data_IF_176300650935
#
_entry.id   IF_176300650935
#
_cell.length_a   1.000
_cell.length_b   1.000
_cell.length_c   1.000
_cell.angle_alpha   90.00
_cell.angle_beta   90.00
_cell.angle_gamma   90.00
#
_symmetry.space_group_name_H-M   'P 1'
#
loop_
_entity.id
_entity.type
_entity.pdbx_description
1 polymer ?
#
# COMPACT_ATOMS: atom_id res chain seq x y z
N UNK A 1 14.07 6.61 4.23
CA UNK A 1 13.47 7.63 3.14
C UNK A 1 13.36 8.71 3.37
N UNK A 2 13.88 9.52 2.36
CA UNK A 2 13.99 11.09 1.70
C UNK A 2 13.11 11.60 1.70
N UNK A 3 13.31 12.81 2.37
CA UNK A 3 11.89 13.63 2.25
C UNK A 3 11.80 14.37 0.50
N UNK A 4 10.54 14.08 0.23
CA UNK A 4 10.66 14.77 -1.26
C UNK A 4 9.62 16.29 -1.09
N UNK A 5 10.54 17.28 -1.67
CA UNK A 5 9.76 18.60 -1.76
C UNK A 5 8.88 18.46 -3.10
N UNK A 6 7.53 18.26 -2.65
CA UNK A 6 6.83 18.08 -3.34
C UNK A 6 6.05 18.99 -3.78
N UNK A 7 5.79 19.79 -5.33
CA UNK A 7 5.31 20.90 -5.42
C UNK A 7 4.51 20.18 -7.00
N UNK A 8 3.05 20.86 -7.07
CA UNK A 8 2.24 20.34 -8.21
C UNK A 8 2.59 21.11 -9.14
N UNK A 9 2.26 20.15 -10.92
CA UNK A 9 2.33 21.00 -11.75
C UNK A 9 1.31 21.38 -12.15
N UNK A 10 1.04 22.25 -13.28
CA UNK A 10 0.21 22.86 -13.92
C UNK A 10 -0.02 21.90 -14.75
N UNK A 11 -2.08 21.37 -14.31
CA UNK A 11 -2.76 20.57 -15.31
C UNK A 11 -2.92 21.49 -16.73
N UNK A 12 -2.74 20.75 -17.67
CA UNK A 12 -3.43 20.85 -19.31
C UNK A 12 -5.21 21.52 -18.99
N UNK A 13 -5.08 22.62 -19.65
CA UNK A 13 -6.83 22.73 -20.20
C UNK A 13 -7.76 21.69 -19.96
N UNK A 14 -7.23 21.02 -20.99
CA UNK A 14 -8.57 19.80 -21.07
C UNK A 14 -8.48 18.86 -19.87
N UNK A 15 -7.66 18.61 -19.28
CA UNK A 15 -6.86 17.74 -18.28
C UNK A 15 -7.65 18.42 -17.17
N UNK A 16 -7.41 19.75 -17.06
CA UNK A 16 -8.40 20.44 -15.77
C UNK A 16 -10.04 20.21 -16.00
N UNK A 17 -10.45 20.13 -17.34
CA UNK A 17 -11.79 20.04 -17.35
C UNK A 17 -12.46 18.02 -17.14
N UNK A 18 -11.35 17.52 -17.25
CA UNK A 18 -12.49 16.06 -17.41
C UNK A 18 -11.97 15.63 -15.78
N UNK A 19 -10.60 16.19 -14.97
CA UNK A 19 -10.74 15.82 -13.63
C UNK A 19 -11.39 16.64 -12.76
N UNK A 20 -11.94 17.64 -13.23
CA UNK A 20 -13.15 18.66 -12.58
C UNK A 20 -14.60 17.80 -12.73
N UNK A 21 -14.40 17.69 -13.83
CA UNK A 21 -15.97 17.05 -14.53
C UNK A 21 -16.06 15.58 -14.03
N UNK A 22 -14.94 14.60 -13.63
CA UNK A 22 -15.21 13.17 -13.21
C UNK A 22 -15.24 12.79 -11.67
N UNK A 23 -14.36 14.18 -10.89
CA UNK A 23 -15.11 14.42 -9.39
C UNK A 23 -16.14 14.39 -8.83
N UNK A 24 -16.63 15.71 -9.73
CA UNK A 24 -18.03 15.99 -9.78
C UNK A 24 -18.96 15.08 -10.00
N UNK A 25 -19.18 14.55 -10.78
CA UNK A 25 -19.71 12.56 -10.99
C UNK A 25 -19.69 11.86 -10.41
N UNK A 26 -18.62 12.01 -9.51
CA UNK A 26 -18.47 10.95 -8.45
C UNK A 26 -18.90 11.21 -7.38
N UNK A 27 -18.93 12.11 -6.86
CA UNK A 27 -19.02 12.98 -5.87
C UNK A 27 -21.00 12.15 -5.70
N UNK A 28 -21.72 13.21 -7.22
CA UNK A 28 -23.04 13.25 -7.13
C UNK A 28 -23.47 11.57 -7.04
N UNK A 29 -22.89 11.06 -8.03
CA UNK A 29 -23.61 9.60 -7.68
C UNK A 29 -22.92 8.56 -6.18
N UNK A 30 -22.58 9.12 -5.34
CA UNK A 30 -22.10 8.64 -4.07
C UNK A 30 -22.83 9.15 -3.33
N UNK A 31 -23.71 10.83 -3.66
CA UNK A 31 -24.66 10.76 -2.96
C UNK A 31 -26.13 10.56 -3.33
N UNK A 32 -25.95 10.38 -4.48
CA UNK A 32 -27.42 9.48 -4.49
C UNK A 32 -27.70 7.86 -4.26
N UNK A 33 -26.78 7.30 -3.69
CA UNK A 33 -26.47 6.20 -3.13
C UNK A 33 -26.57 6.13 -1.92
N UNK A 34 -26.47 6.91 -0.95
CA UNK A 34 -27.02 7.42 0.25
C UNK A 34 -28.29 6.53 0.75
N UNK A 35 -29.45 6.66 0.42
CA UNK A 35 -30.35 5.69 0.46
C UNK A 35 -31.12 5.08 0.16
N UNK A 36 -29.80 3.80 -0.94
CA UNK A 36 -30.02 3.28 -1.47
C UNK A 36 -30.42 1.63 -0.77
N UNK A 37 -31.53 0.35 -1.27
CA UNK A 37 -32.25 -0.10 -1.05
C UNK A 37 -31.02 -1.31 -0.58
N UNK A 38 -31.53 -1.78 0.58
CA UNK A 38 -30.08 -3.43 0.73
C UNK A 38 -30.50 -4.08 0.44
N UNK A 39 -29.90 -5.31 0.09
CA UNK A 39 -29.84 -6.17 -0.97
C UNK A 39 -30.17 -6.02 -2.17
N UNK A 40 -29.81 -5.19 -3.07
CA UNK A 40 -30.42 -4.56 -3.91
C UNK A 40 -28.99 -4.32 -4.64
N UNK A 41 -28.88 -4.23 -6.15
CA UNK A 41 -27.73 -3.92 -7.17
C UNK A 41 -28.22 -3.19 -8.38
N UNK A 42 -27.58 -2.59 -8.65
CA UNK A 42 -27.96 -1.39 -9.71
C UNK A 42 -28.49 -2.47 -11.27
N UNK A 43 -29.36 -2.53 -11.27
CA UNK A 43 -29.68 -3.39 -12.64
C UNK A 43 -29.74 -2.45 -14.00
N UNK A 44 -29.14 -3.18 -15.37
CA UNK A 44 -28.75 -2.45 -16.72
C UNK A 44 -29.93 -1.32 -16.97
N UNK A 45 -31.45 -1.37 -16.16
CA UNK A 45 -32.23 -0.22 -16.53
C UNK A 45 -31.85 1.09 -15.60
N UNK A 46 -31.69 0.84 -14.27
CA UNK A 46 -30.57 2.07 -13.16
C UNK A 46 -29.57 2.85 -14.04
N UNK A 47 -28.56 2.08 -14.77
CA UNK A 47 -27.48 2.31 -15.48
C UNK A 47 -27.98 3.15 -16.44
N UNK A 48 -28.68 2.48 -17.14
CA UNK A 48 -29.09 3.67 -18.62
C UNK A 48 -29.62 4.78 -18.19
N UNK A 49 -30.59 4.35 -16.86
CA UNK A 49 -31.07 5.76 -16.27
C UNK A 49 -29.86 7.09 -16.20
N UNK A 50 -28.98 6.70 -15.19
CA UNK A 50 -28.09 7.27 -15.22
C UNK A 50 -26.94 8.01 -16.08
N UNK A 51 -26.76 7.30 -17.44
CA UNK A 51 -26.55 7.52 -18.44
C UNK A 51 -26.99 8.86 -19.68
N UNK A 52 -28.74 8.40 -19.14
CA UNK A 52 -29.80 9.44 -19.94
C UNK A 52 -29.21 10.94 -19.31
N UNK A 53 -29.16 10.63 -17.61
CA UNK A 53 -29.58 11.99 -16.63
C UNK A 53 -28.01 12.32 -17.19
N UNK A 54 -26.40 11.76 -18.03
CA UNK A 54 -25.62 12.73 -18.63
C UNK A 54 -24.14 12.01 -17.39
N UNK A 55 -24.30 11.64 -17.23
CA UNK A 55 -23.17 10.60 -16.36
C UNK A 55 -22.38 9.91 -17.17
N UNK A 56 -21.04 9.69 -17.07
CA UNK A 56 -20.35 9.10 -18.21
C UNK A 56 -20.21 7.60 -17.90
N UNK A 57 -20.35 6.59 -19.20
CA UNK A 57 -20.67 5.49 -18.63
C UNK A 57 -19.48 4.69 -18.52
N UNK A 58 -18.60 5.08 -18.41
CA UNK A 58 -17.56 4.04 -17.80
C UNK A 58 -17.55 4.41 -16.21
N UNK A 59 -17.88 5.63 -15.96
CA UNK A 59 -17.91 5.60 -14.27
C UNK A 59 -19.36 4.92 -13.94
N UNK A 60 -20.17 5.17 -14.85
CA UNK A 60 -21.38 4.39 -14.26
C UNK A 60 -21.04 2.96 -14.37
N UNK A 61 -20.43 2.12 -15.30
CA UNK A 61 -20.05 0.55 -15.35
C UNK A 61 -19.32 0.50 -14.67
N UNK A 62 -18.54 1.07 -13.62
CA UNK A 62 -17.97 0.95 -12.22
C UNK A 62 -18.26 1.13 -11.40
N UNK A 63 -19.26 1.94 -11.32
CA UNK A 63 -20.13 2.32 -9.92
C UNK A 63 -20.30 0.77 -9.26
N UNK A 64 -20.60 0.86 -7.62
CA UNK A 64 -20.39 -0.68 -6.89
C UNK A 64 -21.83 0.05 -5.88
N UNK A 65 -22.90 -0.83 -6.03
CA UNK A 65 -23.85 -0.93 -4.97
C UNK A 65 -23.92 -1.75 -4.38
N UNK A 66 -23.35 -2.40 -3.38
CA UNK A 66 -23.60 -3.46 -2.76
C UNK A 66 -24.18 -4.02 -0.97
N UNK A 67 -24.88 -4.84 -0.73
CA UNK A 67 -25.17 -5.40 0.45
C UNK A 67 -23.81 -6.41 0.71
N UNK A 68 -23.17 -5.71 1.21
CA UNK A 68 -21.72 -6.19 1.72
C UNK A 68 -22.01 -6.99 3.52
N UNK A 69 -21.41 -8.34 3.47
CA UNK A 69 -21.76 -9.00 5.03
C UNK A 69 -20.56 -9.57 5.28
N UNK A 70 -19.88 -8.71 5.92
CA UNK A 70 -18.71 -9.32 6.50
C UNK A 70 -18.55 -9.91 7.67
N UNK A 71 -17.79 -11.02 7.79
CA UNK A 71 -17.93 -12.15 9.02
C UNK A 71 -18.33 -11.61 10.36
N UNK A 72 -17.62 -10.79 10.20
CA UNK A 72 -17.76 -10.41 12.53
C UNK A 72 -18.50 -8.82 12.47
N UNK A 73 -19.53 -8.60 11.74
CA UNK A 73 -20.37 -7.37 11.90
C UNK A 73 -21.30 -7.80 12.15
N UNK A 74 -22.10 -7.11 12.64
CA UNK A 74 -23.36 -7.75 13.82
C UNK A 74 -24.50 -7.91 12.70
N UNK A 75 -24.53 -7.10 11.53
CA UNK A 75 -25.40 -6.83 10.56
C UNK A 75 -25.04 -6.30 9.23
N UNK A 76 -25.47 -6.65 8.40
CA UNK A 76 -25.05 -6.49 7.03
C UNK A 76 -25.31 -5.00 6.68
N UNK A 77 -23.88 -4.30 5.66
CA UNK A 77 -24.03 -3.02 5.39
C UNK A 77 -23.93 -2.61 3.77
N UNK A 78 -24.83 -1.57 3.19
CA UNK A 78 -24.26 -0.84 2.76
C UNK A 78 -23.15 -0.38 2.06
N UNK A 79 -22.61 -1.05 0.77
CA UNK A 79 -21.28 -0.44 0.46
C UNK A 79 -21.30 0.30 -0.98
N UNK A 80 -21.01 1.35 -1.29
CA UNK A 80 -21.17 2.21 -2.37
C UNK A 80 -19.26 3.11 -2.46
N UNK A 81 -19.15 3.35 -3.84
CA UNK A 81 -18.20 3.22 -4.42
C UNK A 81 -17.61 2.43 -5.70
N UNK A 82 -16.53 3.38 -6.21
CA UNK A 82 -16.03 2.44 -7.11
C UNK A 82 -14.89 1.33 -7.47
N UNK A 83 -15.18 0.16 -8.33
CA UNK A 83 -13.98 -0.40 -8.90
C UNK A 83 -13.26 0.82 -9.24
N UNK A 84 -11.23 -0.16 -9.78
CA UNK A 84 -10.47 0.16 -10.69
C UNK A 84 -11.12 0.77 -12.23
N UNK A 85 -11.91 0.51 -12.81
CA UNK A 85 -11.80 1.04 -13.32
C UNK A 85 -13.01 2.08 -14.04
N UNK A 86 -13.27 2.84 -12.74
CA UNK A 86 -13.93 4.27 -13.03
C UNK A 86 -12.71 4.91 -12.85
N UNK A 87 -11.17 4.88 -12.68
CA UNK A 87 -10.46 5.90 -12.72
C UNK A 87 -9.76 6.08 -14.13
N UNK A 88 -9.20 6.88 -14.97
CA UNK A 88 -9.03 7.28 -15.88
C UNK A 88 -7.34 7.52 -15.39
N UNK A 89 -6.83 6.45 -15.40
CA UNK A 89 -4.75 6.41 -15.90
C UNK A 89 -4.70 7.18 -17.16
N UNK A 90 -5.28 7.95 -17.81
CA UNK A 90 -4.91 8.81 -18.37
C UNK A 90 -4.82 10.17 -17.78
N UNK A 91 -5.67 10.93 -16.59
CA UNK A 91 -5.53 11.99 -16.31
C UNK A 91 -4.91 11.99 -14.74
N UNK A 92 -4.24 10.92 -14.15
CA UNK A 92 -3.28 10.47 -13.01
C UNK A 92 -2.30 10.42 -13.49
N UNK A 93 -2.01 9.78 -14.50
CA UNK A 93 -0.63 8.95 -14.72
C UNK A 93 -0.41 9.00 -16.40
N UNK A 94 -0.83 10.72 -16.91
CA UNK A 94 -0.31 11.09 -18.24
C UNK A 94 1.26 11.23 -18.29
N UNK A 95 1.38 11.24 -19.21
CA UNK A 95 3.34 11.10 -19.37
C UNK A 95 3.44 12.67 -19.08
N UNK A 96 3.24 13.74 -19.27
CA UNK A 96 3.87 15.11 -18.61
C UNK A 96 3.71 15.23 -16.90
N UNK A 97 3.14 14.02 -16.39
CA UNK A 97 2.96 14.10 -14.89
C UNK A 97 4.00 13.29 -14.61
N UNK A 98 3.67 12.15 -15.41
CA UNK A 98 4.87 11.04 -14.74
C UNK A 98 6.41 11.44 -15.00
N UNK A 99 6.56 12.18 -16.11
CA UNK A 99 7.84 12.92 -16.34
C UNK A 99 8.35 13.93 -14.70
N UNK A 100 7.01 14.47 -14.40
CA UNK A 100 7.15 15.55 -13.31
C UNK A 100 7.47 14.46 -12.19
N UNK A 101 6.71 13.76 -11.50
CA UNK A 101 6.83 13.36 -10.21
C UNK A 101 8.26 12.08 -10.54
N UNK A 102 8.37 11.78 -11.35
CA UNK A 102 9.79 11.44 -12.14
C UNK A 102 11.36 12.31 -11.68
N UNK A 103 10.95 13.65 -11.87
CA UNK A 103 11.82 14.30 -11.82
C UNK A 103 11.73 14.47 -10.26
N UNK A 104 10.47 14.72 -9.61
CA UNK A 104 10.87 15.55 -8.26
C UNK A 104 11.05 14.07 -7.37
N UNK A 105 10.95 12.60 -7.55
CA UNK A 105 11.83 11.74 -6.88
C UNK A 105 12.97 11.35 -7.44
N UNK A 106 13.73 12.06 -8.41
CA UNK A 106 15.55 11.73 -8.89
C UNK A 106 15.40 10.68 -9.71
N UNK A 107 14.54 9.76 -10.20
CA UNK A 107 13.90 9.01 -10.76
C UNK A 107 13.98 7.63 -10.28
N UNK A 108 14.07 7.85 -8.93
CA UNK A 108 13.40 6.65 -7.86
C UNK A 108 12.28 6.29 -7.25
N UNK A 109 12.08 5.62 -6.98
CA UNK A 109 10.83 5.17 -6.09
C UNK A 109 10.53 5.88 -4.48
N UNK A 110 9.58 6.72 -4.48
CA UNK A 110 9.07 7.71 -3.45
C UNK A 110 9.41 6.88 -2.15
N UNK A 111 9.25 5.43 -2.00
CA UNK A 111 9.16 4.81 -1.05
C UNK A 111 10.75 4.53 -0.94
N UNK A 112 10.70 2.94 -1.56
CA UNK A 112 12.35 2.20 -1.41
C UNK A 112 13.42 2.60 -1.48
N UNK A 113 13.79 4.13 -2.50
CA UNK A 113 14.73 4.52 -3.04
C UNK A 113 15.53 4.24 -4.08
N UNK A 114 14.53 2.35 -4.47
CA UNK A 114 15.48 2.44 -5.98
C UNK A 114 15.39 3.43 -6.71
N UNK A 115 16.05 3.10 -7.77
CA UNK A 115 16.58 4.20 -9.16
C UNK A 115 15.50 2.86 -9.75
N UNK A 116 14.24 3.57 -10.67
CA UNK A 116 13.48 3.55 -11.52
C UNK A 116 13.44 3.88 -12.85
N UNK A 117 14.27 4.82 -13.60
CA UNK A 117 15.04 5.67 -14.57
C UNK A 117 14.89 4.48 -15.71
N UNK A 118 15.96 4.30 -15.41
CA UNK A 118 17.10 3.23 -16.27
C UNK A 118 16.33 2.23 -16.84
N UNK A 119 15.10 1.67 -16.42
CA UNK A 119 14.43 0.71 -16.54
C UNK A 119 12.83 0.98 -17.32
N UNK A 120 12.57 1.92 -17.04
CA UNK A 120 11.15 2.75 -17.03
C UNK A 120 10.51 2.02 -16.07
N UNK A 121 10.85 0.95 -14.82
CA UNK A 121 10.12 0.26 -14.02
C UNK A 121 8.91 1.25 -12.60
N UNK A 122 8.67 2.26 -13.17
CA UNK A 122 8.33 3.01 -12.02
C UNK A 122 7.31 3.79 -13.12
N UNK A 123 5.44 4.11 -12.15
CA UNK A 123 4.33 4.59 -12.26
C UNK A 123 4.00 5.44 -11.33
N UNK A 124 2.89 6.07 -11.55
CA UNK A 124 2.19 6.55 -10.42
C UNK A 124 1.44 5.81 -9.65
N UNK A 125 1.28 5.61 -8.17
CA UNK A 125 0.69 5.50 -7.19
C UNK A 125 -0.02 6.46 -6.46
N UNK A 126 -1.06 6.18 -5.53
CA UNK A 126 -1.75 6.75 -4.32
C UNK A 126 -0.90 6.54 -3.44
N UNK A 127 -1.05 7.34 -2.41
CA UNK A 127 -1.09 7.51 -1.36
C UNK A 127 -1.92 7.09 -0.35
N UNK A 128 -2.84 7.38 -0.50
CA UNK A 128 -4.40 7.20 -0.08
C UNK A 128 -5.12 6.45 -1.25
N UNK A 129 -5.26 5.00 -0.87
CA UNK A 129 -5.49 4.26 -1.85
C UNK A 129 -7.21 4.55 -2.32
N UNK A 130 -7.76 4.82 -3.85
CA UNK A 130 -8.39 5.09 -4.05
C UNK A 130 -9.79 4.29 -4.87
N UNK A 131 -8.89 3.12 -5.09
CA UNK A 131 -10.04 1.99 -5.48
C UNK A 131 -10.63 0.91 -4.86
N UNK A 132 -9.62 0.62 -3.34
CA UNK A 132 -9.96 -0.43 -2.21
C UNK A 132 -9.43 -0.19 -1.21
N UNK A 133 -10.02 -0.39 -0.08
CA UNK A 133 -9.23 -0.10 1.40
C UNK A 133 -9.58 -1.38 1.65
N UNK A 134 -8.15 -2.00 2.54
CA UNK A 134 -8.03 -3.15 2.89
C UNK A 134 -8.18 -2.51 4.46
N UNK A 135 -8.93 -3.71 5.27
CA UNK A 135 -8.94 -3.42 6.81
C UNK A 135 -8.09 -3.98 6.94
N UNK A 136 -7.27 -3.65 7.96
CA UNK A 136 -6.89 -4.92 8.90
C UNK A 136 -7.25 -5.91 9.84
N UNK A 137 -7.59 -6.98 9.99
CA UNK A 137 -8.14 -8.00 10.86
C UNK A 137 -7.06 -8.55 11.48
N UNK A 138 -7.00 -8.69 12.98
CA UNK A 138 -5.97 -9.51 13.43
C UNK A 138 -5.72 -10.70 12.61
N UNK A 139 -4.81 -11.04 12.94
CA UNK A 139 -3.79 -12.45 12.27
C UNK A 139 -4.24 -13.43 12.01
N UNK A 140 -5.92 -13.75 12.66
CA UNK A 140 -6.65 -15.30 12.61
C UNK A 140 -7.97 -14.30 11.91
N UNK A 141 -8.08 -13.65 10.98
CA UNK A 141 -8.89 -12.67 10.58
C UNK A 141 -9.06 -12.36 9.02
N UNK A 142 -9.77 -12.75 8.25
CA UNK A 142 -9.43 -12.10 6.82
C UNK A 142 -9.81 -10.63 6.90
N UNK A 143 -8.59 -10.22 5.84
CA UNK A 143 -8.81 -8.83 5.46
C UNK A 143 -9.95 -8.97 4.76
N UNK A 144 -10.72 -7.64 5.22
CA UNK A 144 -12.21 -7.13 4.22
C UNK A 144 -11.55 -6.18 3.29
N UNK A 145 -11.82 -6.47 2.19
CA UNK A 145 -11.78 -5.54 1.10
C UNK A 145 -12.87 -4.64 0.42
N UNK A 146 -13.01 -3.36 0.98
CA UNK A 146 -13.68 -2.28 0.86
C UNK A 146 -13.77 -1.34 -0.25
N UNK A 147 -14.75 -0.81 -1.11
CA UNK A 147 -14.15 0.45 -2.00
C UNK A 147 -13.76 1.29 -0.85
N UNK A 148 -13.16 2.30 -1.69
CA UNK A 148 -11.86 3.44 -0.97
C UNK A 148 -12.96 4.51 -0.93
N UNK A 149 -12.93 5.02 0.14
CA UNK A 149 -13.93 6.44 1.19
C UNK A 149 -12.64 7.52 -0.16
N UNK A 150 -11.62 7.20 -0.59
CA UNK A 150 -10.78 7.98 -1.07
C UNK A 150 -10.78 8.29 -2.48
N UNK A 151 -12.38 8.04 -3.49
CA UNK A 151 -11.95 8.31 -4.43
C UNK A 151 -11.74 9.35 -5.19
N UNK A 152 -12.44 10.26 -4.05
CA UNK A 152 -11.63 12.34 -4.87
C UNK A 152 -10.62 12.42 -4.85
N UNK A 153 -9.74 11.25 -3.90
CA UNK A 153 -8.62 11.64 -4.27
C UNK A 153 -7.52 11.17 -5.68
N UNK A 154 -8.88 10.84 -6.44
CA UNK A 154 -7.50 9.96 -7.73
C UNK A 154 -6.51 10.60 -8.84
N UNK A 155 -7.23 12.07 -8.45
CA UNK A 155 -6.49 13.01 -9.50
C UNK A 155 -5.88 14.26 -8.63
N UNK A 156 -5.73 14.01 -7.70
CA UNK A 156 -5.15 14.89 -6.74
C UNK A 156 -3.47 14.83 -6.57
N UNK A 157 -2.95 15.96 -7.41
CA UNK A 157 -1.18 15.43 -7.22
C UNK A 157 -0.84 14.94 -5.53
N UNK A 158 -1.71 16.05 -4.79
CA UNK A 158 -0.89 15.56 -3.59
C UNK A 158 -0.87 13.99 -3.14
N UNK A 159 -1.76 13.21 -3.22
CA UNK A 159 -2.15 11.90 -3.05
C UNK A 159 -1.25 10.76 -4.42
N UNK A 160 -0.62 11.29 -5.55
CA UNK A 160 -0.13 10.92 -6.25
C UNK A 160 1.43 10.41 -6.12
N UNK A 161 1.98 9.47 -6.57
CA UNK A 161 3.15 9.12 -5.80
C UNK A 161 4.60 8.34 -7.56
N UNK A 162 5.40 8.74 -7.56
CA UNK A 162 5.97 8.04 -8.33
C UNK A 162 6.76 6.71 -7.91
N UNK A 163 6.64 5.44 -8.15
CA UNK A 163 6.43 4.03 -7.32
C UNK A 163 7.24 2.77 -7.63
N UNK A 164 7.32 1.87 -7.21
CA UNK A 164 7.81 0.77 -8.24
C UNK A 164 6.45 -0.51 -8.10
N UNK A 165 6.51 -1.14 -8.56
CA UNK A 165 5.54 -2.02 -8.43
C UNK A 165 5.45 -2.82 -7.02
N UNK A 166 6.61 -3.45 -6.44
CA UNK A 166 6.72 -3.88 -5.34
C UNK A 166 5.72 -2.73 -4.56
N UNK A 167 6.44 -1.15 -4.25
CA UNK A 167 6.14 -0.89 -3.11
C UNK A 167 4.25 -0.77 -3.44
N UNK A 168 4.19 -0.47 -4.77
CA UNK A 168 2.90 0.13 -4.76
C UNK A 168 1.60 -1.04 -4.28
N UNK A 169 1.74 -2.51 -5.52
CA UNK A 169 0.76 -3.27 -5.19
C UNK A 169 0.93 -4.67 -4.36
N UNK A 170 2.54 -5.20 -4.75
CA UNK A 170 2.94 -5.85 -3.28
C UNK A 170 2.87 -5.51 -2.05
N UNK A 171 3.38 -4.85 -1.66
CA UNK A 171 3.42 -4.53 -0.18
C UNK A 171 2.45 -3.46 -0.20
N UNK A 172 2.34 -2.49 -0.36
CA UNK A 172 1.14 -1.43 0.04
C UNK A 172 -0.07 -1.69 -0.13
N UNK A 173 -0.42 -2.29 -1.30
CA UNK A 173 -1.71 -2.19 -1.53
C UNK A 173 -2.85 -1.82 -1.52
N UNK A 174 -3.90 -1.83 -1.19
CA UNK A 174 -4.79 -0.92 -0.52
C UNK A 174 -5.02 -0.58 0.92
N UNK A 175 -3.69 -1.08 1.95
CA UNK A 175 -3.59 -0.64 3.07
C UNK A 175 -3.34 0.53 3.46
N UNK A 176 -3.87 1.21 4.23
CA UNK A 176 -3.85 2.69 4.61
C UNK A 176 -3.90 2.85 6.53
N UNK A 177 -3.15 1.79 6.98
CA UNK A 177 -3.39 2.22 8.75
C UNK A 177 -3.58 3.48 9.38
N UNK A 178 -4.23 3.29 10.06
CA UNK A 178 -4.37 5.31 10.66
C UNK A 178 -4.84 4.86 11.67
N UNK A 179 -4.30 6.20 12.64
CA UNK A 179 -4.90 6.26 14.58
C UNK A 179 -5.75 6.60 14.38
N UNK A 180 -7.34 6.38 15.08
CA UNK A 180 -8.39 6.40 15.75
C UNK A 180 -9.58 6.56 14.03
N UNK A 181 -10.12 7.75 14.20
CA UNK A 181 -11.25 7.05 12.97
C UNK A 181 -11.16 8.00 11.56
N UNK A 182 -11.68 7.71 10.39
CA UNK A 182 -11.20 7.67 8.99
C UNK A 182 -12.51 8.18 8.25
N UNK A 183 -11.94 8.45 6.79
CA UNK A 183 -13.18 8.93 5.97
C UNK A 183 -14.38 7.75 5.88
N UNK A 184 -15.71 8.40 6.15
CA UNK A 184 -16.26 9.91 6.15
C UNK A 184 -16.46 10.19 7.77
N UNK A 185 -16.20 9.38 8.72
CA UNK A 185 -16.60 9.62 10.07
C UNK A 185 -15.84 10.77 10.12
N UNK A 186 -14.81 11.06 10.15
CA UNK A 186 -13.64 12.57 10.39
C UNK A 186 -13.53 13.06 8.50
N UNK A 187 -12.73 14.50 8.89
CA UNK A 187 -12.35 15.27 7.66
C UNK A 187 -10.51 14.44 7.46
N UNK A 188 -10.37 14.43 5.88
CA UNK A 188 -9.20 13.81 6.02
C UNK A 188 -7.75 15.11 6.69
N UNK A 189 -7.65 15.88 7.38
CA UNK A 189 -6.54 16.71 7.98
C UNK A 189 -7.09 16.42 9.50
N UNK A 190 -7.71 15.25 10.12
CA UNK A 190 -8.09 14.80 11.34
C UNK A 190 -8.07 13.62 11.23
N UNK A 191 -7.68 12.51 10.36
CA UNK A 191 -6.86 11.58 9.89
C UNK A 191 -5.11 11.47 10.39
N UNK A 192 -5.06 10.17 11.17
CA UNK A 192 -3.50 10.10 11.84
C UNK A 192 -2.83 8.91 11.27
N UNK A 193 -2.65 9.49 9.94
CA UNK A 193 -1.88 8.19 9.00
C UNK A 193 -0.87 7.57 10.04
N UNK A 194 -0.32 5.89 9.37
CA UNK A 194 0.67 5.22 9.87
C UNK A 194 1.76 4.55 9.01
N UNK A 195 1.58 5.07 7.84
CA UNK A 195 2.25 5.49 6.64
C UNK A 195 3.13 6.69 6.22
N UNK A 196 4.21 6.63 6.58
CA UNK A 196 5.19 7.35 6.70
C UNK A 196 5.08 8.31 4.91
N UNK A 197 4.54 9.43 4.52
CA UNK A 197 4.42 10.35 3.44
C UNK A 197 5.52 11.14 3.02
N UNK A 198 6.28 10.85 2.48
CA UNK A 198 7.94 11.37 1.93
C UNK A 198 7.28 13.46 1.14
N UNK A 199 6.17 13.29 1.20
CA UNK A 199 5.22 14.75 1.09
C UNK A 199 5.79 15.62 2.34
N UNK A 200 4.80 15.29 3.06
CA UNK A 200 4.63 16.19 4.64
C UNK A 200 5.19 15.57 5.51
N UNK A 201 5.78 14.27 6.04
CA UNK A 201 6.48 14.23 7.11
C UNK A 201 8.15 14.37 6.87
N UNK A 202 8.52 14.58 8.21
CA UNK A 202 10.32 14.23 7.87
C UNK A 202 10.51 12.84 7.39
N UNK A 203 10.91 11.87 7.07
CA UNK A 203 10.15 10.59 6.80
C UNK A 203 12.16 9.87 7.44
N UNK A 204 13.11 10.62 7.76
CA UNK A 204 14.29 10.66 8.50
C UNK A 204 13.76 10.36 10.00
N UNK A 205 12.27 11.05 10.65
CA UNK A 205 12.08 11.11 11.69
C UNK A 205 11.96 9.20 12.25
N UNK A 206 11.26 8.75 11.23
CA UNK A 206 10.34 7.41 11.77
C UNK A 206 11.44 6.16 10.81
N UNK A 207 12.54 6.32 9.64
CA UNK A 207 12.74 5.93 9.21
C UNK A 207 14.51 5.82 9.13
N UNK A 208 15.16 4.86 9.24
CA UNK A 208 17.09 4.74 9.20
C UNK A 208 17.30 3.30 8.67
N UNK A 209 18.26 3.34 8.49
CA UNK A 209 19.04 2.15 8.02
C UNK A 209 20.37 1.90 8.53
N UNK A 210 20.88 0.83 9.06
CA UNK A 210 21.55 0.07 9.51
C UNK A 210 22.56 0.26 8.29
N UNK A 211 23.82 0.05 9.05
CA UNK A 211 25.19 0.25 7.76
C UNK A 211 25.69 -0.64 7.61
N UNK A 212 25.42 -2.15 8.26
CA UNK A 212 26.01 -3.36 7.78
C UNK A 212 25.24 -4.21 7.59
N UNK A 213 23.97 -4.02 7.94
CA UNK A 213 22.80 -5.77 6.90
C UNK A 213 21.97 -4.56 6.59
N UNK A 214 22.11 -3.27 5.95
CA UNK A 214 21.64 -2.68 5.19
C UNK A 214 19.61 -2.18 5.62
N UNK A 215 19.34 -3.05 6.51
CA UNK A 215 17.96 -3.25 6.88
C UNK A 215 17.20 -1.86 6.95
N UNK A 216 16.21 -1.59 6.68
CA UNK A 216 16.08 -0.23 7.74
C UNK A 216 15.08 -0.84 9.23
N UNK A 217 15.04 0.01 10.06
CA UNK A 217 14.65 0.18 11.48
C UNK A 217 13.72 1.20 11.77
N UNK A 218 12.95 1.23 12.64
CA UNK A 218 12.18 2.36 13.22
C UNK A 218 12.75 2.76 14.09
N UNK A 219 13.36 4.28 13.40
CA UNK A 219 14.07 5.18 14.58
C UNK A 219 12.88 6.21 15.22
N UNK A 220 11.96 6.08 14.83
CA UNK A 220 11.01 7.00 15.92
C UNK A 220 11.13 6.24 17.04
N UNK A 221 10.74 4.92 17.27
CA UNK A 221 10.70 3.95 18.62
C UNK A 221 11.55 4.08 18.99
N UNK A 222 12.88 3.47 18.05
CA UNK A 222 14.54 3.60 18.91
C UNK A 222 14.70 4.99 19.81
N UNK A 223 14.82 5.99 18.97
CA UNK A 223 15.19 7.47 19.57
C UNK A 223 13.97 7.62 20.69
N UNK A 224 12.81 7.40 20.85
CA UNK A 224 12.30 7.79 21.63
C UNK A 224 12.92 6.98 23.21
N UNK A 225 12.69 5.71 22.85
CA UNK A 225 13.68 5.04 24.40
C UNK A 225 14.90 5.38 24.58
N UNK A 226 15.70 5.71 23.08
CA UNK A 226 17.05 6.24 24.18
C UNK A 226 17.05 7.79 25.01
N UNK A 227 16.27 8.48 24.30
CA UNK A 227 15.46 9.63 24.93
C UNK A 227 15.37 9.51 26.20
N UNK A 228 14.08 8.61 26.70
CA UNK A 228 13.50 8.25 27.84
C UNK A 228 14.15 7.80 28.51
N UNK A 229 15.28 6.73 28.37
CA UNK A 229 16.02 5.96 29.28
C UNK A 229 17.48 6.50 29.46
N UNK A 230 18.00 7.22 28.56
CA UNK A 230 18.92 8.34 28.59
C UNK A 230 19.33 9.68 28.90
N UNK A 231 17.97 9.85 29.31
CA UNK A 231 18.15 11.41 29.80
C UNK A 231 18.60 12.57 28.62
N UNK A 232 18.17 11.92 27.54
CA UNK A 232 19.00 13.03 26.38
C UNK A 232 18.37 13.23 25.24
N UNK A 233 18.08 14.54 24.08
CA UNK A 233 17.79 14.78 23.49
C UNK A 233 17.73 14.25 22.33
N UNK A 234 16.87 14.54 20.82
CA UNK A 234 16.70 13.54 19.63
C UNK A 234 18.10 13.79 19.28
N UNK A 235 19.05 15.10 18.63
CA UNK A 235 19.98 15.08 18.58
C UNK A 235 21.07 14.05 19.05
N UNK A 236 21.19 14.33 19.97
CA UNK A 236 22.03 13.70 20.45
C UNK A 236 22.14 11.61 20.55
N UNK A 237 20.23 11.51 20.55
CA UNK A 237 19.72 10.42 20.22
C UNK A 237 20.35 9.83 19.07
N UNK A 238 20.43 10.72 18.10
CA UNK A 238 21.03 10.21 16.72
C UNK A 238 22.36 10.32 16.68
N UNK A 239 23.57 11.30 17.46
CA UNK A 239 24.82 11.18 17.32
C UNK A 239 25.17 9.79 18.08
N UNK A 240 24.31 9.58 19.51
CA UNK A 240 24.82 8.28 20.32
C UNK A 240 24.57 6.98 18.86
N UNK A 241 23.34 7.08 18.14
CA UNK A 241 23.49 5.78 16.90
C UNK A 241 24.42 5.78 15.82
N UNK A 242 24.83 6.92 15.67
CA UNK A 242 25.92 6.31 14.73
C UNK A 242 27.29 6.51 15.63
N UNK A 243 27.55 6.64 16.53
CA UNK A 243 28.85 6.62 17.31
C UNK A 243 28.64 5.21 17.80
N UNK A 244 27.73 4.32 18.14
CA UNK A 244 27.53 2.73 18.48
C UNK A 244 26.45 2.47 17.80
N UNK A 245 27.05 1.61 16.55
CA UNK A 245 26.06 1.01 15.57
C UNK A 245 25.96 -0.17 16.11
N UNK A 246 26.62 -0.76 17.26
CA UNK A 246 26.10 -2.04 17.77
C UNK A 246 24.98 -2.26 18.47
N UNK A 247 24.16 -0.99 18.59
CA UNK A 247 22.79 -0.45 19.20
C UNK A 247 22.00 -1.30 18.20
N UNK A 248 22.37 -1.03 16.96
CA UNK A 248 21.65 -1.63 15.88
C UNK A 248 21.80 -3.45 15.59
N UNK A 249 22.59 -4.00 16.30
CA UNK A 249 22.55 -5.23 16.06
C UNK A 249 21.20 -6.11 16.72
N UNK A 250 20.21 -5.18 17.22
CA UNK A 250 19.20 -6.02 18.20
C UNK A 250 18.27 -4.82 17.31
N UNK A 251 17.97 -4.85 15.84
CA UNK A 251 16.93 -3.54 15.42
C UNK A 251 16.35 -4.55 14.57
N UNK A 252 16.64 -6.25 14.37
CA UNK A 252 15.53 -7.07 13.81
C UNK A 252 14.59 -7.13 15.05
N UNK A 253 14.58 -7.06 16.16
CA UNK A 253 13.74 -7.22 17.22
C UNK A 253 14.44 -6.51 18.47
N UNK A 254 13.52 -5.02 18.77
CA UNK A 254 14.01 -4.25 19.33
C UNK A 254 13.44 -5.01 21.51
N UNK A 255 12.90 -5.49 21.39
CA UNK A 255 12.55 -6.19 22.77
C UNK A 255 13.53 -6.86 23.36
N UNK A 256 14.77 -7.10 22.63
CA UNK A 256 16.44 -7.50 22.99
C UNK A 256 16.76 -6.10 23.77
N UNK A 257 16.57 -5.08 23.54
CA UNK A 257 17.60 -3.93 24.11
C UNK A 257 17.34 -4.57 25.61
N UNK A 258 18.68 -3.84 26.53
CA UNK A 258 18.18 -4.38 28.13
C UNK A 258 17.25 -3.18 28.59
N UNK A 259 16.02 -3.54 28.88
CA UNK A 259 15.15 -3.04 29.49
C UNK A 259 14.12 -2.13 28.73
N UNK A 260 14.31 -2.52 27.06
CA UNK A 260 13.12 -2.26 26.21
C UNK A 260 11.35 -2.60 26.70
N UNK A 261 11.67 -3.76 26.70
CA UNK A 261 10.33 -4.41 26.91
C UNK A 261 9.50 -3.45 28.31
N UNK A 262 10.43 -3.75 29.43
CA UNK A 262 9.79 -2.90 30.57
C UNK A 262 9.33 -0.93 30.17
N UNK A 263 10.04 -0.57 29.52
CA UNK A 263 9.85 0.50 29.07
C UNK A 263 9.03 0.91 28.12
N UNK A 264 8.64 0.06 27.26
CA UNK A 264 7.24 -0.05 26.44
C UNK A 264 6.42 -0.65 26.97
N UNK A 265 6.07 -1.55 27.80
CA UNK A 265 5.04 -1.94 28.98
C UNK A 265 4.71 -0.67 29.39
N UNK A 266 5.76 0.65 29.81
CA UNK A 266 4.83 1.92 30.51
C UNK A 266 4.93 2.59 30.10
N UNK A 267 4.46 2.72 28.41
CA UNK A 267 4.24 3.43 27.57
C UNK A 267 2.58 3.70 27.51
N UNK A 268 1.56 4.93 27.70
CA UNK A 268 0.57 4.65 27.53
C UNK A 268 0.39 4.30 25.74
N UNK A 269 -1.06 3.76 25.43
CA UNK A 269 -1.70 3.27 24.33
C UNK A 269 -1.58 3.99 23.06
N UNK A 270 -1.55 5.94 23.67
CA UNK A 270 -1.25 6.40 22.76
C UNK A 270 -0.28 6.91 22.39
N UNK A 271 0.80 6.86 23.31
CA UNK A 271 2.20 6.98 22.51
C UNK A 271 2.85 5.83 21.87
N UNK A 272 2.13 4.66 22.65
CA UNK A 272 2.80 3.14 21.82
C UNK A 272 2.10 3.92 20.37
N UNK A 273 0.89 3.86 19.97
CA UNK A 273 0.43 4.19 18.88
C UNK A 273 0.92 5.21 17.74
N UNK A 274 1.75 6.34 18.20
CA UNK A 274 2.48 7.38 18.03
C UNK A 274 3.54 6.50 17.43
N UNK A 275 4.30 5.94 18.11
CA UNK A 275 5.95 5.59 17.75
C UNK A 275 5.78 4.20 16.64
N UNK A 276 4.42 3.73 16.21
CA UNK A 276 4.10 3.02 15.53
C UNK A 276 4.44 2.92 13.51
N UNK A 277 4.41 4.19 13.51
CA UNK A 277 4.36 4.92 12.30
C UNK A 277 6.22 4.35 11.60
N UNK A 278 7.42 4.31 12.01
CA UNK A 278 8.62 4.19 11.41
C UNK A 278 8.48 2.37 11.23
N UNK A 279 7.96 1.79 12.33
CA UNK A 279 7.50 0.25 11.95
C UNK A 279 6.79 -0.24 10.91
N UNK A 280 5.53 -0.04 11.25
CA UNK A 280 3.99 0.09 10.14
C UNK A 280 4.46 0.59 8.95
N UNK A 281 5.04 1.23 8.65
CA UNK A 281 5.61 1.85 7.39
C UNK A 281 6.58 1.10 6.74
N UNK A 282 7.70 0.72 7.64
CA UNK A 282 9.05 -0.70 7.30
C UNK A 282 7.91 -1.81 6.43
N UNK A 283 7.23 -2.70 7.38
CA UNK A 283 6.55 -3.94 7.08
C UNK A 283 5.77 -3.37 5.75
N UNK A 284 4.67 -1.83 5.76
CA UNK A 284 3.60 -2.14 4.44
C UNK A 284 4.27 -2.05 3.98
N UNK A 285 5.51 -0.96 3.54
CA UNK A 285 5.85 -0.81 2.26
C UNK A 285 7.20 -1.90 1.85
N UNK A 286 7.37 -3.51 2.61
CA UNK A 286 7.88 -4.15 2.01
C UNK A 286 9.59 -3.58 2.24
N UNK A 287 10.20 -2.57 2.98
CA UNK A 287 11.78 -2.06 3.24
C UNK A 287 12.92 -3.03 3.29
N UNK A 288 12.14 -4.00 3.68
CA UNK A 288 13.17 -5.23 4.42
C UNK A 288 12.98 -6.14 3.79
N UNK A 289 12.55 -6.31 2.62
CA UNK A 289 12.11 -7.46 1.52
C UNK A 289 13.75 -7.87 1.16
N UNK A 290 13.61 -9.44 1.13
CA UNK A 290 15.32 -9.65 0.73
C UNK A 290 16.09 -9.59 -0.48
N UNK A 291 15.22 -9.20 -1.93
CA UNK A 291 15.92 -8.35 -2.49
C UNK A 291 16.39 -7.09 -2.78
N UNK A 292 15.38 -6.61 -2.05
CA UNK A 292 15.83 -4.96 -1.63
C UNK A 292 16.66 -4.34 -0.61
N UNK A 293 17.20 -5.37 0.53
CA UNK A 293 18.05 -5.32 1.31
C UNK A 293 19.53 -5.99 0.69
N UNK A 294 19.72 -6.66 -0.67
CA UNK A 294 20.81 -7.53 -1.50
C UNK A 294 20.84 -6.48 -1.99
N UNK A 295 19.95 -5.47 -2.76
CA UNK A 295 20.62 -4.40 -4.04
C UNK A 295 20.96 -3.05 -2.82
N UNK A 296 20.71 -2.66 -1.68
CA UNK A 296 21.14 -1.80 -0.55
C UNK A 296 22.76 -2.53 -0.16
N UNK A 297 23.20 -3.75 0.22
CA UNK A 297 24.23 -4.16 0.63
C UNK A 297 25.22 -3.95 -0.61
N UNK A 298 24.91 -4.54 -1.84
CA UNK A 298 25.82 -3.74 -3.10
C UNK A 298 25.85 -2.49 -3.45
N UNK A 299 25.20 -1.14 -2.76
CA UNK A 299 25.47 -0.10 -2.77
C UNK A 299 25.85 0.31 -1.73
N UNK A 300 26.27 -0.04 -0.33
CA UNK A 300 27.01 0.00 0.75
C UNK A 300 28.38 -0.63 0.16
N UNK A 301 28.33 -1.67 -0.52
CA UNK A 301 29.95 -2.05 -0.55
C UNK A 301 30.41 -1.02 -1.79
N UNK A 302 29.63 0.00 -2.32
CA UNK A 302 30.21 0.99 -3.35
C UNK A 302 30.83 2.23 -2.95
N UNK A 303 29.55 2.21 -2.54
CA UNK A 303 30.00 3.63 -1.12
C UNK A 303 31.10 3.91 -0.06
N UNK A 304 30.98 2.38 0.65
CA UNK A 304 32.28 2.50 1.27
C UNK A 304 33.59 2.65 0.29
N UNK A 305 34.08 1.99 -0.52
CA UNK A 305 35.04 2.49 -1.42
C UNK A 305 35.51 3.67 -1.50
N UNK A 306 34.13 4.60 -1.96
CA UNK A 306 33.92 6.18 -2.06
C UNK A 306 34.57 6.39 -0.75
N UNK A 307 33.89 6.43 0.23
CA UNK A 307 33.82 7.22 1.46
C UNK A 307 35.40 6.93 2.16
N UNK A 308 36.52 5.62 1.40
CA UNK A 308 37.40 5.15 1.79
C UNK A 308 38.59 5.87 1.28
N UNK A 309 38.24 6.42 -0.62
CA UNK A 309 39.00 7.83 -0.69
C UNK A 309 39.12 8.78 -0.07
N UNK A 310 37.82 8.97 -0.04
CA UNK A 310 37.35 10.81 0.59
C UNK A 310 38.15 10.66 1.69
N UNK A 311 38.06 9.63 2.77
CA UNK A 311 39.25 9.75 4.28
C UNK A 311 40.71 9.94 3.93
N UNK A 312 41.07 9.50 2.87
CA UNK A 312 42.59 9.97 2.43
C UNK A 312 42.89 10.92 1.52
N UNK A 313 41.98 11.94 1.35
CA UNK A 313 41.86 13.39 1.21
C UNK A 313 41.97 14.96 1.89
N UNK A 314 41.78 15.27 1.18
CA UNK A 314 42.87 16.64 2.33
C UNK A 314 41.51 17.43 2.69
N UNK A 315 40.53 17.00 1.94
CA UNK A 315 38.94 17.82 2.51
C UNK A 315 38.66 16.79 3.26
N UNK A 316 38.28 17.09 4.76
CA UNK A 316 37.16 16.35 5.70
C UNK A 316 36.12 16.44 6.00
N UNK A 317 35.18 17.45 4.81
CA UNK A 317 34.19 18.06 5.18
C UNK A 317 32.73 17.01 4.38
N UNK A 318 32.44 16.13 5.53
CA UNK A 318 31.45 15.34 5.40
C UNK A 318 30.64 15.62 4.68
N UNK A 319 29.35 16.59 5.27
CA UNK A 319 28.31 17.29 4.38
C UNK A 319 28.71 17.67 2.94
N UNK A 320 29.69 18.05 2.73
CA UNK A 320 29.98 18.20 1.71
C UNK A 320 30.56 17.38 0.27
N UNK A 321 31.49 16.26 1.05
CA UNK A 321 31.52 15.51 0.53
C UNK A 321 29.83 14.07 0.25
N UNK A 322 28.80 13.82 0.83
CA UNK A 322 27.78 13.97 1.05
C UNK A 322 26.91 14.22 -0.27
N UNK A 323 27.03 15.79 -0.67
CA UNK A 323 26.27 16.52 -1.31
C UNK A 323 27.01 16.20 -2.54
N UNK A 324 28.06 16.03 -2.94
CA UNK A 324 28.81 15.43 -4.17
C UNK A 324 28.52 14.07 -4.81
N UNK A 325 28.44 13.32 -4.25
CA UNK A 325 28.36 12.06 -4.35
C UNK A 325 27.16 11.82 -5.32
N UNK A 326 27.20 11.12 -6.09
CA UNK A 326 25.96 10.99 -7.59
C UNK A 326 25.58 9.96 -7.17
N UNK A 327 24.95 9.85 -5.88
CA UNK A 327 24.24 9.06 -4.82
C UNK A 327 22.75 8.74 -5.95
N UNK A 328 22.52 8.30 -6.87
CA UNK A 328 21.09 8.27 -7.30
C UNK A 328 20.10 7.12 -6.05
N UNK A 329 20.50 6.30 -6.03
CA UNK A 329 19.36 4.99 -5.09
C UNK A 329 19.87 5.19 -3.29
N UNK A 330 18.76 5.23 -2.92
CA UNK A 330 18.99 4.62 -1.40
C UNK A 330 19.95 5.38 -0.54
N UNK A 331 19.74 6.98 -1.37
CA UNK A 331 20.07 8.23 -0.37
C UNK A 331 20.11 7.98 1.43
N UNK A 332 18.55 7.79 1.36
CA UNK A 332 18.99 7.82 2.69
C UNK A 332 19.81 6.78 3.64
N UNK A 333 19.78 5.64 2.95
CA UNK A 333 20.91 5.02 3.62
C UNK A 333 22.08 5.05 3.64
N UNK A 334 22.43 5.81 2.26
CA UNK A 334 24.19 5.84 1.88
C UNK A 334 24.29 7.36 3.54
N UNK A 335 23.54 8.31 3.39
CA UNK A 335 23.63 9.39 4.59
C UNK A 335 23.83 8.52 5.78
N UNK A 336 22.99 7.41 6.09
CA UNK A 336 23.02 6.83 7.47
C UNK A 336 24.79 5.68 8.01
N UNK A 337 24.98 5.16 6.91
CA UNK A 337 26.40 4.58 6.64
C UNK A 337 27.19 6.08 6.78
N UNK A 338 27.36 6.79 6.03
CA UNK A 338 28.54 8.06 5.43
C UNK A 338 28.64 8.41 7.04
N UNK A 339 27.55 8.71 8.09
CA UNK A 339 27.50 9.48 9.13
C UNK A 339 27.75 8.77 10.22
N UNK A 340 27.45 6.78 10.22
CA UNK A 340 28.32 6.09 10.99
C UNK A 340 29.49 5.67 10.91
N UNK A 341 30.00 5.79 9.44
CA UNK A 341 31.53 5.40 9.64
C UNK A 341 32.50 6.47 9.96
N UNK A 342 31.90 8.23 9.30
CA UNK A 342 32.73 9.03 10.24
C UNK A 342 32.94 9.02 11.65
N UNK A 343 32.00 8.89 12.53
CA UNK A 343 31.79 9.14 14.06
C UNK A 343 32.36 7.84 14.43
N UNK A 344 32.76 6.26 13.97
CA UNK A 344 33.62 5.74 14.18
C UNK A 344 35.02 6.25 14.00
N UNK A 345 35.22 6.59 13.07
CA UNK A 345 36.84 6.83 12.68
C UNK A 345 37.16 8.21 14.22
N UNK A 346 36.23 8.99 13.94
CA UNK A 346 36.51 10.35 15.27
C UNK A 346 36.81 9.48 16.22
N UNK A 347 36.24 8.12 16.68
CA UNK A 347 36.48 7.50 18.17
C UNK A 347 37.47 6.43 18.10
N UNK A 348 37.81 5.72 16.92
CA UNK A 348 39.03 4.40 17.06
C UNK A 348 40.43 5.96 16.89
N UNK A 349 40.60 6.52 17.54
CA UNK A 349 42.48 6.50 18.46
C UNK A 349 42.32 5.30 19.26
N UNK A 350 41.06 4.46 19.56
CA UNK A 350 41.81 3.54 20.84
C UNK A 350 40.80 1.96 19.61
N UNK A 351 41.54 1.20 19.24
CA UNK A 351 41.05 -0.72 19.41
C UNK A 351 40.32 -0.94 17.80
N UNK A 352 41.30 -1.34 17.22
CA UNK A 352 40.88 -2.40 15.95
C UNK A 352 39.91 -3.35 16.59
N UNK A 353 39.30 -3.95 15.79
CA UNK A 353 38.02 -5.25 16.08
C UNK A 353 37.49 -5.56 14.90
N UNK A 354 37.46 -6.75 14.66
CA UNK A 354 37.62 -7.93 13.69
C UNK A 354 36.06 -7.81 13.44
N UNK A 355 35.73 -8.13 11.95
CA UNK A 355 34.74 -8.44 11.59
C UNK A 355 34.28 -9.83 12.25
N UNK A 356 32.87 -10.20 12.53
CA UNK A 356 32.14 -11.53 12.64
C UNK A 356 31.03 -11.77 11.93
N UNK A 357 30.89 -13.02 11.08
CA UNK A 357 30.15 -13.17 10.21
C UNK A 357 28.52 -13.40 10.90
N UNK A 358 27.09 -12.63 10.59
CA UNK A 358 26.11 -12.88 11.44
C UNK A 358 25.54 -13.62 10.41
N UNK A 359 24.78 -15.42 10.41
CA UNK A 359 24.12 -15.85 9.64
C UNK A 359 21.97 -14.99 10.30
N UNK A 360 21.95 -15.08 8.98
CA UNK A 360 20.49 -14.69 9.00
C UNK A 360 19.91 -15.76 8.82
N UNK A 361 18.95 -15.46 9.43
CA UNK A 361 17.26 -16.41 10.14
C UNK A 361 16.37 -15.44 9.27
N UNK A 362 15.66 -15.72 7.73
CA UNK A 362 15.22 -15.20 6.54
C UNK A 362 13.55 -15.89 7.39
N UNK A 363 13.16 -15.27 7.74
CA UNK A 363 11.14 -15.45 8.17
C UNK A 363 10.90 -14.54 5.99
N UNK A 364 11.11 -15.92 5.47
CA UNK A 364 10.21 -15.69 4.43
C UNK A 364 8.78 -16.11 4.32
N UNK A 365 7.92 -14.61 3.88
CA UNK A 365 6.93 -14.68 3.69
C UNK A 365 6.72 -13.95 2.26
N UNK A 366 7.05 -14.45 1.16
CA UNK A 366 6.74 -13.76 -0.01
C UNK A 366 5.77 -13.89 -0.38
N UNK A 367 4.93 -13.01 -0.03
CA UNK A 367 3.26 -13.00 -0.62
C UNK A 367 3.52 -12.93 -2.37
N UNK A 368 2.44 -13.78 -2.61
CA UNK A 368 1.95 -13.92 -3.85
C UNK A 368 0.79 -13.04 -3.88
N UNK A 369 0.72 -11.66 -3.56
CA UNK A 369 -0.63 -10.89 -3.67
C UNK A 369 -0.88 -10.43 -4.76
N UNK A 370 -1.77 -10.58 -4.94
CA UNK A 370 -3.15 -10.29 -6.29
C UNK A 370 -2.75 -8.82 -6.27
N UNK A 371 -3.05 -8.30 -8.04
CA UNK A 371 -2.83 -6.88 -7.74
C UNK A 371 -4.22 -6.65 -7.54
N UNK A 372 -4.27 -4.82 -7.16
CA UNK A 372 -4.80 -4.07 -6.58
C UNK A 372 -6.18 -3.76 -7.03
N UNK A 373 -6.19 -3.91 -8.86
CA UNK A 373 -7.62 -3.74 -9.69
C UNK A 373 -7.94 -4.87 -9.45
N UNK A 374 -7.83 -6.30 -9.27
CA UNK A 374 -8.62 -7.88 -9.24
C UNK A 374 -8.98 -7.63 -8.22
N UNK A 375 -8.28 -7.38 -7.33
CA UNK A 375 -9.04 -7.29 -5.48
C UNK A 375 -9.69 -6.91 -5.14
N UNK A 376 -9.89 -5.36 -6.09
CA UNK A 376 -10.92 -4.22 -6.15
C UNK A 376 -12.10 -4.96 -6.65
N UNK A 377 -12.20 -5.58 -7.69
CA UNK A 377 -13.41 -6.44 -8.83
C UNK A 377 -13.97 -7.24 -8.53
N UNK A 378 -13.25 -8.44 -7.31
CA UNK A 378 -14.02 -10.12 -7.79
C UNK A 378 -14.61 -9.74 -6.12
N UNK A 379 -15.54 -10.36 -6.04
CA UNK A 379 -16.58 -10.76 -4.81
C UNK A 379 -17.47 -12.37 -4.65
N UNK A 380 -17.80 -12.66 -3.94
CA UNK A 380 -18.91 -13.84 -3.95
C UNK A 380 -20.13 -12.93 -4.12
N UNK A 381 -20.91 -13.47 -4.16
CA UNK A 381 -22.46 -13.46 -4.71
C UNK A 381 -23.25 -14.21 -3.89
N UNK A 382 -24.26 -14.28 -2.90
CA UNK A 382 -24.60 -15.43 -2.57
C UNK A 382 -26.33 -14.63 -2.97
N UNK A 383 -27.17 -15.00 -3.81
CA UNK A 383 -28.57 -14.97 -3.62
C UNK A 383 -29.27 -16.11 -2.57
N UNK A 384 -30.68 -15.17 -2.51
CA UNK A 384 -31.55 -15.44 -1.01
C UNK A 384 -31.76 -17.08 -1.31
N UNK A 385 -32.35 -17.55 -2.56
CA UNK A 385 -32.09 -19.03 -3.10
C UNK A 385 -31.04 -19.61 -2.47
N UNK A 386 -29.98 -19.20 -2.08
CA UNK A 386 -28.39 -19.69 -1.78
C UNK A 386 -27.49 -19.63 -0.90
N UNK A 387 -28.32 -19.21 0.30
CA UNK A 387 -28.03 -19.22 1.39
C UNK A 387 -27.56 -20.25 1.99
N UNK A 388 -28.20 -21.87 2.11
CA UNK A 388 -28.10 -22.85 2.63
C UNK A 388 -27.04 -23.57 1.62
N UNK A 389 -26.44 -22.83 0.49
CA UNK A 389 -25.98 -23.64 -0.35
C UNK A 389 -24.09 -23.66 0.60
N UNK A 390 -23.98 -25.00 0.36
CA UNK A 390 -22.61 -24.95 1.21
C UNK A 390 -21.07 -25.68 0.52
N UNK A 391 -21.53 -26.23 -1.15
CA UNK A 391 -20.42 -26.72 -1.92
C UNK A 391 -20.06 -25.52 -2.79
N UNK A 392 -20.29 -24.13 -3.14
CA UNK A 392 -20.13 -23.84 -4.06
C UNK A 392 -20.93 -22.39 -3.75
N UNK A 393 -19.88 -20.78 -4.43
CA UNK A 393 -20.33 -19.86 -4.32
C UNK A 393 -19.96 -19.08 -5.40
N UNK A 394 -20.95 -18.13 -6.06
CA UNK A 394 -20.73 -17.38 -7.62
C UNK A 394 -19.68 -16.40 -7.25
N UNK A 395 -19.07 -16.63 -7.92
CA UNK A 395 -17.99 -15.21 -8.50
C UNK A 395 -18.47 -14.61 -9.20
N UNK A 396 -18.24 -13.30 -8.67
CA UNK A 396 -18.83 -11.97 -9.80
C UNK A 396 -17.32 -10.73 -9.78
N UNK A 397 -17.55 -10.22 -10.93
CA UNK A 397 -16.86 -9.34 -11.39
C UNK A 397 -17.66 -7.70 -11.13
N UNK A 398 -17.33 -6.99 -10.16
CA UNK A 398 -18.20 -5.98 -9.65
C UNK A 398 -17.76 -4.45 -11.20
N UNK A 399 -18.32 -5.20 -11.84
CA UNK A 399 -18.96 -4.30 -13.51
C UNK A 399 -20.30 -4.41 -13.91
N UNK A 400 -21.09 -3.37 -14.39
CA UNK A 400 -22.16 -3.33 -15.36
C UNK A 400 -22.08 -4.47 -16.06
N UNK A 401 -21.25 -4.91 -16.81
CA UNK A 401 -20.83 -5.90 -17.82
C UNK A 401 -21.28 -7.28 -17.22
N UNK A 402 -20.90 -7.29 -15.88
CA UNK A 402 -20.79 -8.63 -15.33
C UNK A 402 -22.27 -9.47 -15.62
N UNK A 403 -22.19 -11.02 -16.31
CA UNK A 403 -23.09 -11.39 -16.08
C UNK A 403 -24.17 -11.71 -15.33
N UNK A 404 -24.15 -11.95 -13.96
CA UNK A 404 -24.47 -12.22 -12.55
C UNK A 404 -24.89 -10.55 -11.91
N UNK A 405 -23.75 -9.67 -11.43
CA UNK A 405 -23.93 -8.70 -10.90
C UNK A 405 -24.67 -7.53 -11.54
N UNK A 406 -24.88 -7.03 -13.09
CA UNK A 406 -24.62 -6.11 -13.66
C UNK A 406 -26.18 -6.38 -14.51
N UNK A 407 -26.80 -7.43 -14.56
CA UNK A 407 -27.57 -7.62 -15.79
C UNK A 407 -29.04 -7.30 -15.37
N UNK A 408 -30.00 -8.00 -14.71
CA UNK A 408 -31.16 -7.88 -14.25
C UNK A 408 -31.60 -7.99 -13.34
N UNK A 409 -32.50 -7.22 -12.45
CA UNK A 409 -33.46 -7.48 -11.43
C UNK A 409 -33.00 -8.86 -10.48
N UNK A 410 -32.45 -9.00 -9.53
CA UNK A 410 -32.23 -10.36 -8.93
C UNK A 410 -32.96 -10.23 -7.75
N UNK A 411 -33.59 -11.49 -7.02
CA UNK A 411 -33.68 -11.90 -5.66
C UNK A 411 -32.56 -11.24 -4.63
N UNK A 412 -33.25 -11.16 -3.90
CA UNK A 412 -32.33 -10.49 -2.70
C UNK A 412 -30.76 -11.41 -2.40
N UNK A 413 -29.80 -9.62 -2.57
CA UNK A 413 -28.38 -10.64 -2.77
C UNK A 413 -27.63 -10.21 -1.94
N UNK A 414 -26.74 -11.31 -0.80
CA UNK A 414 -26.00 -10.39 -0.05
C UNK A 414 -24.08 -10.50 -0.77
N UNK A 415 -23.05 -9.93 -0.41
CA UNK A 415 -22.04 -10.05 -0.71
C UNK A 415 -21.15 -10.32 0.42
N UNK A 416 -20.27 -11.11 -0.21
CA UNK A 416 -18.84 -11.69 0.58
C UNK A 416 -17.71 -11.03 0.49
N UNK A 417 -16.56 -11.15 1.13
CA UNK A 417 -15.33 -10.62 1.04
C UNK A 417 -14.64 -11.74 0.69
N UNK A 418 -13.51 -12.00 -0.30
CA UNK A 418 -13.06 -12.69 -0.53
C UNK A 418 -11.62 -13.06 0.17
N UNK A 419 -11.45 -14.10 0.99
CA UNK A 419 -10.40 -14.44 1.91
C UNK A 419 -8.63 -14.75 0.93
N UNK A 420 -8.27 -13.79 0.58
CA UNK A 420 -6.77 -13.89 -0.80
C UNK A 420 -6.02 -14.55 -0.36
N UNK A 421 -5.65 -15.44 1.44
CA UNK A 421 -5.02 -16.00 1.75
C UNK A 421 -5.71 -17.50 1.51
N UNK A 422 -6.76 -17.78 2.23
CA UNK A 422 -7.71 -19.01 2.22
C UNK A 422 -8.27 -19.24 0.71
N UNK A 423 -8.27 -18.57 0.42
CA UNK A 423 -9.49 -18.77 -1.06
C UNK A 423 -8.20 -18.54 -2.46
N UNK A 424 -6.92 -18.53 -2.43
CA UNK A 424 -6.16 -18.47 -3.38
C UNK A 424 -6.18 -19.71 -4.29
N UNK A 425 -6.14 -20.51 -3.95
CA UNK A 425 -5.99 -22.19 -4.06
C UNK A 425 -7.13 -22.81 -4.18
N UNK A 426 -8.93 -22.34 -4.32
CA UNK A 426 -9.95 -22.33 -4.49
C UNK A 426 -10.14 -22.77 -5.93
N UNK A 427 -11.09 -23.91 -6.28
CA UNK A 427 -11.43 -24.45 -7.60
C UNK A 427 -12.04 -23.67 -8.02
N UNK A 428 -12.00 -22.79 -9.20
CA UNK A 428 -12.93 -22.12 -10.01
C UNK A 428 -13.62 -22.44 -11.30
N UNK A 429 -14.93 -22.74 -11.09
CA UNK A 429 -14.90 -23.07 -12.56
C UNK A 429 -15.98 -22.19 -13.76
N UNK A 430 -15.89 -22.31 -14.57
CA UNK A 430 -16.43 -21.34 -15.96
C UNK A 430 -17.04 -21.78 -16.40
N UNK A 431 -18.44 -22.19 -16.84
CA UNK A 431 -19.32 -22.32 -17.51
C UNK A 431 -19.95 -21.28 -18.69
N UNK A 432 -19.42 -21.49 -20.12
CA UNK A 432 -19.96 -20.78 -21.09
C UNK A 432 -21.25 -21.89 -22.03
N UNK A 433 -22.05 -21.61 -22.65
CA UNK A 433 -22.80 -21.81 -23.51
C UNK A 433 -22.57 -23.72 -23.86
N UNK A 434 -20.89 -23.74 -24.13
CA UNK A 434 -20.75 -25.13 -24.78
C UNK A 434 -19.98 -26.19 -23.63
N UNK A 435 -19.41 -25.59 -22.98
CA UNK A 435 -18.32 -26.12 -22.28
C UNK A 435 -18.09 -25.96 -20.45
N UNK A 436 -17.12 -26.20 -19.72
CA UNK A 436 -16.90 -25.66 -18.42
C UNK A 436 -15.66 -26.34 -18.38
N UNK A 437 -14.92 -25.59 -17.49
CA UNK A 437 -13.77 -25.58 -17.40
C UNK A 437 -13.53 -25.08 -16.22
N UNK A 438 -12.10 -25.31 -15.60
CA UNK A 438 -11.71 -24.89 -14.41
C UNK A 438 -10.56 -23.89 -14.18
N UNK A 439 -9.82 -23.02 -13.68
CA UNK A 439 -8.88 -22.23 -13.45
C UNK A 439 -8.55 -22.03 -12.63
N UNK A 440 -8.03 -21.20 -11.45
CA UNK A 440 -7.25 -20.82 -10.55
C UNK A 440 -7.82 -19.29 -10.14
N UNK A 441 -7.67 -18.24 -8.74
CA UNK A 441 -7.23 -16.45 -8.72
C UNK A 441 -5.96 -16.56 -9.55
N UNK A 442 -5.03 -17.32 -9.31
CA UNK A 442 -3.22 -17.10 -9.56
C UNK A 442 -3.58 -17.05 -10.83
N UNK A 443 -4.39 -18.05 -11.78
CA UNK A 443 -4.42 -17.71 -13.32
C UNK A 443 -5.27 -16.52 -13.89
N UNK A 444 -6.21 -16.19 -13.32
CA UNK A 444 -6.93 -15.08 -13.28
C UNK A 444 -6.51 -13.69 -13.43
N UNK A 445 -5.68 -13.66 -12.51
CA UNK A 445 -5.03 -12.63 -12.05
C UNK A 445 -4.09 -11.78 -12.96
N UNK A 446 -3.13 -13.30 -13.67
CA UNK A 446 -2.65 -13.39 -14.92
C UNK A 446 -3.09 -12.65 -16.06
N UNK A 447 -4.13 -13.03 -15.98
CA UNK A 447 -5.33 -12.60 -16.90
C UNK A 447 -5.18 -11.15 -17.50
N UNK A 448 -5.22 -10.10 -18.35
CA UNK A 448 -5.55 -8.83 -19.17
C UNK A 448 -7.34 -8.66 -17.93
N UNK A 449 -7.18 -7.36 -17.57
CA UNK A 449 -8.44 -6.59 -17.26
C UNK A 449 -9.55 -6.50 -18.44
N UNK A 450 -9.18 -6.93 -19.35
CA UNK A 450 -10.37 -6.34 -20.22
C UNK A 450 -10.90 -8.33 -20.89
N UNK A 451 -9.76 -8.66 -20.72
CA UNK A 451 -10.17 -10.56 -20.92
C UNK A 451 -10.81 -10.89 -19.74
N UNK A 452 -10.46 -10.44 -18.87
CA UNK A 452 -11.08 -10.54 -17.91
C UNK A 452 -12.42 -10.13 -17.38
N UNK A 453 -12.53 -9.53 -17.73
CA UNK A 453 -13.90 -8.44 -17.83
C UNK A 453 -14.75 -9.42 -18.95
N UNK A 454 -14.93 -9.47 -19.90
CA UNK A 454 -14.75 -10.38 -21.06
C UNK A 454 -15.46 -11.72 -20.54
N UNK A 455 -14.65 -12.50 -19.70
CA UNK A 455 -14.91 -13.85 -19.02
C UNK A 455 -16.30 -13.79 -18.33
N UNK A 456 -16.52 -12.88 -17.61
CA UNK A 456 -17.33 -12.54 -16.26
C UNK A 456 -18.81 -11.99 -17.37
N UNK A 457 -18.42 -11.08 -18.59
CA UNK A 457 -19.74 -10.77 -19.15
C UNK A 457 -20.49 -12.05 -19.76
N UNK A 458 -19.69 -12.92 -20.28
CA UNK A 458 -20.67 -14.30 -20.58
C UNK A 458 -20.80 -15.23 -20.35
N UNK A 459 -19.95 -15.56 -19.08
CA UNK A 459 -20.22 -16.68 -18.63
C UNK A 459 -20.63 -16.88 -16.98
N UNK A 460 -21.01 -17.85 -16.32
CA UNK A 460 -21.34 -18.30 -15.19
C UNK A 460 -19.91 -18.57 -14.53
N UNK A 461 -19.71 -18.01 -13.61
CA UNK A 461 -18.11 -18.03 -12.81
C UNK A 461 -18.99 -18.68 -11.36
N UNK A 462 -17.96 -19.62 -10.73
CA UNK A 462 -18.14 -20.06 -9.06
C UNK A 462 -16.94 -20.91 -8.57
N UNK A 463 -16.89 -20.52 -7.39
CA UNK A 463 -16.06 -21.08 -6.97
C UNK A 463 -16.69 -22.75 -5.98
N UNK A 464 -15.96 -23.54 -6.10
CA UNK A 464 -16.02 -24.71 -5.74
C UNK A 464 -14.87 -24.94 -3.82
N UNK A 465 -16.19 -25.18 -3.38
CA UNK A 465 -15.31 -25.71 -1.74
C UNK A 465 -16.32 -25.71 -0.45
N UNK A 466 -15.98 -25.87 0.68
CA UNK A 466 -16.93 -25.85 1.69
C UNK A 466 -16.92 -24.42 1.83
N UNK A 467 -18.35 -24.24 1.72
CA UNK A 467 -18.50 -22.40 2.54
C UNK A 467 -19.58 -22.61 3.69
N UNK A 468 -19.88 -22.12 4.68
CA UNK A 468 -21.07 -21.98 5.85
C UNK A 468 -21.86 -21.37 5.05
N UNK A 469 -23.08 -22.15 5.86
CA UNK A 469 -24.49 -21.75 5.00
C UNK A 469 -24.51 -20.45 6.08
N UNK A 470 -25.52 -19.49 5.51
CA UNK A 470 -25.48 -17.75 5.85
C UNK A 470 -27.05 -18.50 6.23
N UNK A 471 -27.28 -17.39 6.96
CA UNK A 471 -28.88 -17.08 7.53
C UNK A 471 -29.02 -16.20 6.84
N UNK A 472 -30.75 -16.52 6.84
CA UNK A 472 -31.29 -14.66 6.64
C UNK A 472 -31.00 -14.31 7.23
N UNK A 473 -31.02 -12.90 6.57
CA UNK A 473 -31.22 -11.31 7.27
C UNK A 473 -32.31 -11.17 7.67
#
# INVERSE_FOLDING_TARGET
MIKINFKPVALLPDEKVKTAAATRQMKELITRLVDAPMYHTLTTEDRQQLIEEGYAPDLVDNLVLITLRAGDQPSDTIQTGFNYGAFDTALFSAEHLKSHFQHLNQGCCGYCESYLSATNAGKIGHIRPVELLEKNAPPQQARVVTCSPYYLLAYQQENLIYVCDACNDKYKGGQFPLIGQRLPAVSIDQEQPLLVNPYTDEPRHYIRFDPVTARAYPFDLLCAYLMDTGAMSFAEAEKKIWSHPEILQHTSDLSQLPGFAEWFQSLGQEKVAQLSKGYTSIEMLGLNRPELVVARLATLGQLHRAYTQFKRSDHKDLPVFIDTLPILQYKSMSIDALHTWHHQTSTLTAGENKTKSITHQSSTAAGDAFPNWFRASLRYCVEESQLAQTQRRNLVFLSAKDKLYGQKAKEKCVFLPLDWQQDKHKLIKVRSHRNIWETSFSELASSRPMELLNLFTHNQVWVEGPFDALQSA
#
